data_IF_040342336665
#
_entry.id   IF_040342336665
#
_cell.length_a   1.000
_cell.length_b   1.000
_cell.length_c   1.000
_cell.angle_alpha   90.00
_cell.angle_beta   90.00
_cell.angle_gamma   90.00
#
_symmetry.space_group_name_H-M   'P 1'
#
loop_
_entity.id
_entity.type
_entity.pdbx_description
1 polymer ?
#
# COMPACT_ATOMS: atom_id res chain seq x y z
N UNK A 1 19.36 38.79 7.63
CA UNK A 1 18.50 37.61 7.99
C UNK A 1 18.86 36.88 6.37
N UNK A 2 18.98 35.37 6.46
CA UNK A 2 18.84 34.78 5.43
C UNK A 2 17.77 34.27 5.14
N UNK A 3 16.80 34.27 4.54
CA UNK A 3 15.18 33.70 3.87
C UNK A 3 15.13 32.19 4.63
N UNK A 4 14.96 31.49 5.32
CA UNK A 4 14.53 30.62 5.66
C UNK A 4 14.12 29.65 4.53
N UNK A 5 14.73 28.86 3.51
CA UNK A 5 13.68 28.05 3.23
C UNK A 5 12.77 26.93 3.87
N UNK A 6 11.50 27.34 2.75
CA UNK A 6 10.44 26.77 3.14
C UNK A 6 10.63 24.98 3.59
N UNK A 7 10.58 24.71 5.30
CA UNK A 7 10.54 23.46 5.45
C UNK A 7 9.28 22.91 4.36
N UNK A 8 10.45 21.84 3.35
CA UNK A 8 9.13 20.84 2.74
C UNK A 8 7.99 19.98 3.44
N UNK A 9 6.90 20.83 3.37
CA UNK A 9 6.11 19.88 4.10
C UNK A 9 5.37 18.76 2.94
N UNK A 10 5.39 17.74 3.70
CA UNK A 10 4.58 16.22 3.61
C UNK A 10 3.24 16.23 3.69
N UNK A 11 2.46 16.38 2.86
CA UNK A 11 0.92 16.75 2.90
C UNK A 11 0.57 15.98 1.50
N UNK A 12 0.17 14.97 2.25
CA UNK A 12 -0.65 14.11 1.14
C UNK A 12 -2.18 15.11 0.09
N UNK A 13 -2.56 15.57 0.54
CA UNK A 13 -3.71 16.62 0.18
C UNK A 13 -3.87 17.63 1.48
N UNK A 14 -4.34 18.88 0.75
CA UNK A 14 -5.02 20.08 1.83
C UNK A 14 -5.89 19.78 2.41
N UNK A 15 -5.52 19.74 3.99
CA UNK A 15 -6.31 19.61 4.80
C UNK A 15 -6.31 18.48 5.41
N UNK A 16 -5.53 17.01 4.44
CA UNK A 16 -5.28 15.99 5.40
C UNK A 16 -4.21 15.54 6.07
N UNK A 17 -3.47 14.70 6.45
CA UNK A 17 -2.79 14.47 7.00
C UNK A 17 -1.66 15.24 6.69
N UNK A 18 -0.95 16.25 7.34
CA UNK A 18 0.45 16.57 6.99
C UNK A 18 1.62 16.38 7.91
N UNK A 19 2.53 16.75 7.82
CA UNK A 19 3.77 16.57 8.76
C UNK A 19 4.96 16.67 8.16
N UNK A 20 5.54 18.10 9.02
CA UNK A 20 6.85 18.95 8.50
C UNK A 20 7.78 18.95 10.19
N UNK A 21 8.04 20.23 9.78
CA UNK A 21 9.31 20.80 10.97
C UNK A 21 8.89 21.32 12.44
N UNK A 22 7.46 21.46 12.30
CA UNK A 22 6.31 21.68 13.42
C UNK A 22 5.38 20.59 13.72
N UNK A 23 5.79 19.31 13.04
CA UNK A 23 5.19 18.63 13.73
C UNK A 23 4.05 17.71 12.85
N UNK A 24 3.05 16.59 12.76
CA UNK A 24 1.71 15.88 12.39
C UNK A 24 0.80 16.73 12.96
N UNK A 25 -0.19 16.95 11.79
CA UNK A 25 -1.44 17.57 11.51
C UNK A 25 -2.08 17.18 10.87
N UNK A 26 -3.59 17.08 11.01
CA UNK A 26 -5.23 16.55 10.47
C UNK A 26 -5.88 17.54 10.41
N UNK A 27 -6.01 18.11 9.19
CA UNK A 27 -7.27 19.13 9.22
C UNK A 27 -6.75 20.74 10.24
N UNK A 28 -5.50 20.53 10.63
CA UNK A 28 -5.03 21.58 11.79
C UNK A 28 -4.85 21.39 12.41
N UNK A 29 -5.08 20.31 13.10
CA UNK A 29 -5.11 19.31 14.27
C UNK A 29 -4.03 18.63 14.58
N UNK A 30 -3.37 19.59 15.41
CA UNK A 30 -1.60 19.27 16.26
C UNK A 30 -1.80 18.24 17.04
N UNK A 31 -0.88 16.71 15.96
CA UNK A 31 -1.18 15.35 17.00
C UNK A 31 -0.11 15.25 17.54
N UNK A 32 0.87 16.03 17.92
CA UNK A 32 1.73 15.94 18.93
C UNK A 32 1.95 17.57 19.58
N UNK A 33 2.36 17.70 20.74
CA UNK A 33 2.61 19.45 21.41
C UNK A 33 4.38 19.15 21.20
N UNK A 34 4.35 20.80 20.42
CA UNK A 34 5.58 20.67 20.53
C UNK A 34 6.26 21.55 21.67
N UNK A 35 7.35 21.86 22.26
CA UNK A 35 7.81 22.12 23.25
C UNK A 35 9.56 23.08 22.80
N UNK A 36 9.74 24.23 22.81
CA UNK A 36 11.01 24.66 22.39
C UNK A 36 12.01 24.40 22.75
N UNK A 37 11.84 23.68 24.58
CA UNK A 37 13.05 23.74 24.95
C UNK A 37 13.08 22.01 25.05
N UNK A 38 12.06 21.21 24.92
CA UNK A 38 11.99 19.65 25.06
C UNK A 38 11.24 18.44 24.09
N UNK A 39 11.48 19.54 22.88
CA UNK A 39 11.50 18.78 21.85
C UNK A 39 9.79 18.18 21.58
N UNK A 40 9.35 16.80 21.13
CA UNK A 40 8.09 16.44 20.82
C UNK A 40 7.49 15.72 21.77
N UNK A 41 5.98 15.77 22.35
CA UNK A 41 5.67 14.94 23.25
C UNK A 41 4.01 14.97 22.26
N UNK A 42 3.74 13.42 22.99
CA UNK A 42 2.50 13.19 22.99
C UNK A 42 1.17 13.58 23.50
N UNK A 43 0.22 14.11 22.89
CA UNK A 43 -1.17 14.75 23.56
C UNK A 43 -1.34 13.98 24.62
N UNK A 44 -2.29 14.71 25.43
CA UNK A 44 -2.89 14.15 26.13
C UNK A 44 -4.03 13.15 25.43
N UNK A 45 -4.89 12.10 25.44
CA UNK A 45 -5.64 10.91 25.21
C UNK A 45 -7.12 12.02 24.68
N UNK A 46 -7.71 12.37 25.78
CA UNK A 46 -8.65 13.15 25.98
C UNK A 46 -8.77 14.33 25.10
N UNK A 47 -7.97 14.93 25.36
CA UNK A 47 -7.88 15.83 24.48
C UNK A 47 -7.52 16.10 22.91
N UNK A 48 -7.29 15.64 22.53
CA UNK A 48 -6.91 14.43 21.12
C UNK A 48 -7.39 14.18 20.73
N UNK A 49 -8.76 13.31 21.27
CA UNK A 49 -9.93 12.44 21.27
C UNK A 49 -10.84 13.76 20.88
N UNK A 50 -10.94 14.92 21.59
CA UNK A 50 -11.96 15.36 21.37
C UNK A 50 -11.21 17.01 20.24
N UNK A 51 -10.38 16.61 19.68
CA UNK A 51 -10.41 17.29 18.72
C UNK A 51 -10.21 17.17 17.42
N UNK A 52 -9.69 15.91 17.16
CA UNK A 52 -9.91 14.88 16.15
C UNK A 52 -11.69 14.52 15.94
N UNK A 53 -12.13 14.27 17.23
CA UNK A 53 -13.47 14.20 17.16
C UNK A 53 -14.26 15.20 16.20
N UNK A 54 -14.16 16.60 16.48
CA UNK A 54 -14.57 17.66 15.76
C UNK A 54 -13.82 17.73 14.53
N UNK A 55 -12.96 17.55 13.97
CA UNK A 55 -12.43 17.30 12.86
C UNK A 55 -13.50 16.41 12.17
N UNK A 56 -13.71 14.75 12.41
CA UNK A 56 -14.78 14.26 12.04
C UNK A 56 -16.09 14.08 11.85
N UNK A 57 -16.57 15.23 12.96
CA UNK A 57 -17.63 15.28 13.30
C UNK A 57 -18.16 13.54 14.43
N UNK A 58 -17.57 12.92 14.69
CA UNK A 58 -17.92 11.70 15.01
C UNK A 58 -17.41 11.43 16.36
N UNK A 59 -17.63 11.38 17.38
CA UNK A 59 -16.78 10.45 18.94
C UNK A 59 -15.49 9.88 17.92
N UNK A 60 -14.15 10.28 18.61
CA UNK A 60 -12.93 9.18 18.07
C UNK A 60 -12.41 8.82 19.71
N UNK A 61 -11.61 7.44 19.30
CA UNK A 61 -10.39 7.06 20.24
C UNK A 61 -9.31 7.52 19.86
N UNK A 62 -8.69 8.29 20.65
CA UNK A 62 -7.26 8.57 19.91
C UNK A 62 -6.27 7.26 20.88
N UNK A 63 -6.45 6.86 21.83
CA UNK A 63 -5.84 5.35 21.95
C UNK A 63 -4.57 4.43 21.84
N UNK A 64 -5.25 4.34 20.35
CA UNK A 64 -4.62 3.38 19.30
C UNK A 64 -3.99 4.06 18.53
N UNK A 65 -3.50 5.42 18.31
CA UNK A 65 -2.59 6.28 18.22
C UNK A 65 -1.19 6.10 18.35
N UNK A 66 -1.49 6.42 19.61
CA UNK A 66 0.04 6.78 20.70
C UNK A 66 1.05 6.15 20.15
N UNK A 67 1.13 4.09 20.05
CA UNK A 67 2.51 3.58 19.57
C UNK A 67 3.19 4.15 18.24
N UNK A 68 2.10 4.65 17.07
CA UNK A 68 2.62 5.33 16.11
C UNK A 68 2.99 7.13 16.35
N UNK A 69 2.57 7.65 17.38
CA UNK A 69 2.68 8.70 17.03
C UNK A 69 3.83 9.00 18.31
N UNK A 70 4.17 8.06 18.94
CA UNK A 70 5.48 8.35 19.55
C UNK A 70 6.75 7.88 18.52
N UNK A 71 6.28 7.34 17.35
CA UNK A 71 7.91 7.25 16.75
C UNK A 71 7.69 8.41 15.79
N UNK A 72 6.64 8.90 15.81
CA UNK A 72 6.85 10.39 15.07
C UNK A 72 7.41 11.31 15.81
N UNK A 73 7.12 11.07 17.36
CA UNK A 73 7.57 12.03 18.25
C UNK A 73 9.37 11.55 18.33
N UNK A 74 9.90 10.62 18.53
CA UNK A 74 10.88 10.40 18.64
C UNK A 74 12.06 10.57 17.22
N UNK A 75 11.06 10.35 16.04
CA UNK A 75 12.09 10.92 14.72
C UNK A 75 12.23 12.47 14.39
N UNK A 76 10.85 13.07 14.88
CA UNK A 76 11.05 14.81 15.22
C UNK A 76 12.11 15.08 16.20
N UNK A 77 12.06 14.41 17.08
CA UNK A 77 13.37 14.97 18.07
C UNK A 77 14.40 14.67 17.76
N UNK A 78 15.07 13.73 17.13
CA UNK A 78 16.18 12.91 16.11
C UNK A 78 16.54 14.13 15.00
N UNK A 79 15.60 14.70 14.29
CA UNK A 79 15.22 15.74 13.54
C UNK A 79 15.41 14.93 11.86
N UNK A 80 14.67 13.62 12.22
CA UNK A 80 14.77 13.04 10.86
C UNK A 80 13.37 13.45 10.57
N UNK A 81 13.33 14.44 9.91
CA UNK A 81 11.95 14.73 9.50
C UNK A 81 10.98 13.77 8.25
N UNK A 82 12.05 12.98 7.15
CA UNK A 82 12.11 11.80 6.34
C UNK A 82 11.15 10.75 6.93
N UNK A 83 12.03 10.25 8.24
CA UNK A 83 11.17 9.08 9.27
C UNK A 83 9.71 9.32 9.64
N UNK A 84 9.71 10.90 10.71
CA UNK A 84 8.70 11.48 10.99
C UNK A 84 7.07 11.43 9.62
N UNK A 85 7.59 11.48 8.33
CA UNK A 85 6.76 11.94 7.31
C UNK A 85 6.06 10.03 7.43
N UNK A 86 7.16 9.18 6.80
CA UNK A 86 7.07 7.79 7.07
C UNK A 86 6.08 7.34 7.75
N UNK A 87 6.66 7.61 9.25
CA UNK A 87 5.65 7.21 10.33
C UNK A 87 4.54 7.60 10.22
N UNK A 88 3.86 9.09 9.87
CA UNK A 88 2.83 9.66 10.30
C UNK A 88 1.77 9.02 9.45
N UNK A 89 2.31 8.88 7.85
CA UNK A 89 1.72 8.50 7.24
C UNK A 89 1.04 6.54 7.17
N UNK A 90 1.91 6.04 7.61
CA UNK A 90 1.77 5.09 8.78
C UNK A 90 0.67 4.83 9.75
N UNK A 91 0.16 5.76 9.94
CA UNK A 91 -1.44 5.89 10.99
C UNK A 91 -2.13 6.04 10.48
N UNK A 92 -2.65 5.70 9.46
CA UNK A 92 -3.41 5.68 8.28
C UNK A 92 -4.67 6.34 8.69
N UNK A 93 -4.53 7.94 9.18
CA UNK A 93 -5.73 8.50 9.31
C UNK A 93 -6.64 8.75 8.06
N UNK A 94 -7.82 8.78 8.26
CA UNK A 94 -8.46 8.97 7.13
C UNK A 94 -8.34 10.69 6.86
N UNK A 95 -8.28 11.41 5.81
CA UNK A 95 -8.49 12.44 5.43
C UNK A 95 -10.30 13.07 6.17
N UNK A 96 -10.49 14.04 6.94
CA UNK A 96 -11.54 14.47 7.73
C UNK A 96 -13.30 14.83 6.14
N UNK A 97 -13.70 14.69 6.45
CA UNK A 97 -14.88 15.08 5.60
C UNK A 97 -15.15 16.07 5.19
N UNK A 98 -15.15 15.92 3.68
CA UNK A 98 -15.36 16.84 3.26
C UNK A 98 -16.66 17.35 3.23
N UNK A 99 -17.65 18.69 2.64
CA UNK A 99 -19.13 18.79 3.71
C UNK A 99 -20.03 17.86 2.83
N UNK A 100 -19.35 17.03 1.60
CA UNK A 100 -20.60 16.46 0.73
C UNK A 100 -20.28 15.30 1.35
N UNK A 101 -19.27 14.40 2.38
CA UNK A 101 -19.20 13.02 2.32
C UNK A 101 -20.19 12.24 3.21
N UNK A 102 -20.30 11.20 2.55
CA UNK A 102 -21.24 10.43 3.20
C UNK A 102 -20.67 9.97 4.66
N UNK A 103 -21.14 10.06 5.56
CA UNK A 103 -21.02 9.71 7.14
C UNK A 103 -20.68 8.14 7.00
N UNK A 104 -20.97 7.22 6.18
CA UNK A 104 -21.12 5.78 6.24
C UNK A 104 -19.63 4.72 5.85
N UNK A 105 -19.61 6.03 4.76
CA UNK A 105 -18.27 6.06 4.19
C UNK A 105 -16.98 6.47 5.66
N UNK A 106 -16.54 7.35 5.96
CA UNK A 106 -15.88 7.72 7.02
C UNK A 106 -15.66 6.93 8.03
N UNK A 107 -17.28 6.53 9.00
CA UNK A 107 -17.64 5.35 9.85
C UNK A 107 -16.30 4.31 9.53
N UNK A 108 -16.44 4.16 8.38
CA UNK A 108 -15.69 2.31 7.91
C UNK A 108 -14.17 2.77 8.30
N UNK A 109 -13.86 3.79 7.43
CA UNK A 109 -12.42 3.67 7.58
C UNK A 109 -11.88 4.29 9.02
N UNK A 110 -12.38 5.08 9.93
CA UNK A 110 -12.14 5.50 11.64
C UNK A 110 -12.42 4.29 11.66
N UNK A 111 -13.21 3.04 11.83
CA UNK A 111 -13.31 1.89 12.40
C UNK A 111 -12.05 0.79 11.62
N UNK A 112 -11.76 1.17 10.41
CA UNK A 112 -10.66 -0.16 10.25
C UNK A 112 -9.13 1.08 10.41
N UNK A 113 -8.71 2.11 11.12
CA UNK A 113 -7.72 2.78 11.67
C UNK A 113 -7.85 2.47 13.25
N UNK A 114 -8.95 1.85 13.74
CA UNK A 114 -9.41 1.70 15.60
C UNK A 114 -9.45 3.13 15.95
N UNK A 115 -10.14 4.20 15.57
CA UNK A 115 -10.37 5.29 15.92
C UNK A 115 -11.59 5.54 16.39
N UNK A 116 -12.86 4.65 15.57
CA UNK A 116 -14.04 5.14 15.81
C UNK A 116 -14.32 4.04 17.54
N UNK A 117 -14.50 5.01 18.47
CA UNK A 117 -15.50 4.45 19.37
C UNK A 117 -16.37 3.03 19.53
N UNK A 118 -16.32 2.05 19.25
CA UNK A 118 -17.62 1.10 19.45
C UNK A 118 -17.84 1.63 20.43
N UNK A 119 -19.46 1.91 19.93
CA UNK A 119 -20.83 2.11 21.12
C UNK A 119 -20.66 0.30 21.37
N UNK A 120 -21.52 0.27 23.00
CA UNK A 120 -21.81 -1.32 23.22
C UNK A 120 -22.31 -2.33 21.47
N UNK A 121 -23.18 -1.44 21.40
CA UNK A 121 -23.73 -2.44 19.94
C UNK A 121 -22.90 -2.45 18.84
N UNK A 122 -21.73 -2.08 18.70
CA UNK A 122 -21.10 -1.61 17.12
C UNK A 122 -20.96 -2.96 16.37
N UNK A 123 -20.48 -3.66 17.11
CA UNK A 123 -20.14 -5.36 16.64
C UNK A 123 -21.46 -6.16 16.61
N UNK A 124 -22.54 -5.63 17.14
CA UNK A 124 -24.28 -6.10 16.52
C UNK A 124 -24.91 -5.07 15.21
N UNK A 125 -24.55 -3.99 15.33
CA UNK A 125 -25.07 -3.54 14.35
C UNK A 125 -24.62 -3.28 12.94
N UNK A 126 -23.02 -4.17 13.19
CA UNK A 126 -22.02 -3.84 12.13
C UNK A 126 -21.53 -5.72 11.90
N UNK A 127 -22.67 -6.97 12.30
CA UNK A 127 -21.95 -8.03 12.01
C UNK A 127 -21.02 -8.43 11.34
N UNK A 128 -19.47 -8.38 11.63
CA UNK A 128 -18.45 -8.51 11.10
C UNK A 128 -18.90 -10.13 10.09
N UNK A 129 -19.24 -9.73 8.79
CA UNK A 129 -19.68 -10.95 7.88
C UNK A 129 -19.05 -12.20 8.00
N UNK A 130 -19.62 -13.29 8.71
CA UNK A 130 -18.93 -14.90 8.13
C UNK A 130 -19.63 -15.32 9.72
N UNK A 131 -19.69 -16.74 9.14
CA UNK A 131 -20.22 -17.36 10.65
C UNK A 131 -18.54 -17.94 11.13
N UNK A 132 -17.61 -17.99 12.41
CA UNK A 132 -16.58 -18.56 12.72
C UNK A 132 -17.00 -20.32 12.22
N UNK A 133 -15.53 -20.57 11.40
CA UNK A 133 -14.34 -19.89 11.07
C UNK A 133 -14.26 -19.13 10.06
N UNK A 134 -13.92 -18.02 9.55
CA UNK A 134 -13.77 -17.53 8.32
C UNK A 134 -12.39 -17.60 8.08
N UNK A 135 -11.80 -18.06 6.74
CA UNK A 135 -10.45 -18.08 6.96
C UNK A 135 -9.50 -16.72 6.88
N UNK A 136 -9.92 -15.42 7.19
CA UNK A 136 -9.80 -14.20 7.27
C UNK A 136 -9.58 -13.83 8.95
N UNK A 137 -9.67 -14.72 9.93
CA UNK A 137 -8.86 -14.42 11.18
C UNK A 137 -7.96 -14.64 11.58
N UNK A 138 -6.91 -13.80 11.93
CA UNK A 138 -5.82 -13.99 13.23
C UNK A 138 -6.74 -13.52 14.54
N UNK A 139 -7.74 -14.36 15.25
CA UNK A 139 -7.73 -14.21 16.09
C UNK A 139 -6.76 -14.38 17.34
N UNK A 140 -7.01 -13.77 18.09
CA UNK A 140 -5.98 -14.25 19.32
C UNK A 140 -6.43 -15.32 20.40
N UNK A 141 -5.46 -15.60 20.26
CA UNK A 141 -5.70 -17.62 21.10
C UNK A 141 -6.11 -17.23 22.73
N UNK A 142 -6.96 -17.94 23.02
CA UNK A 142 -7.50 -17.51 24.47
C UNK A 142 -6.82 -17.45 25.17
N UNK A 143 -6.02 -16.72 26.31
CA UNK A 143 -5.32 -16.62 27.03
C UNK A 143 -5.68 -16.95 28.13
N UNK A 144 -5.34 -18.50 28.64
CA UNK A 144 -5.73 -18.89 29.94
C UNK A 144 -5.07 -17.83 31.11
N UNK A 145 -6.19 -17.71 32.14
CA UNK A 145 -6.39 -16.89 33.49
C UNK A 145 -5.38 -17.81 34.45
N UNK A 146 -3.91 -17.33 34.34
CA UNK A 146 -2.51 -18.08 35.19
C UNK A 146 -1.69 -16.98 35.46
N UNK A 147 -1.68 -16.46 36.35
CA UNK A 147 -0.55 -15.71 37.24
C UNK A 147 0.72 -15.26 36.05
N UNK A 148 0.59 -13.85 35.44
CA UNK A 148 1.65 -13.06 35.23
C UNK A 148 2.66 -13.02 35.46
N UNK A 149 3.95 -13.93 34.60
CA UNK A 149 5.13 -14.16 34.50
C UNK A 149 5.01 -13.19 33.58
N UNK A 150 6.18 -11.87 33.99
CA UNK A 150 6.63 -10.96 32.75
C UNK A 150 7.51 -11.88 31.70
N UNK A 151 6.79 -12.24 30.43
CA UNK A 151 7.12 -12.74 29.42
C UNK A 151 7.99 -11.72 28.95
N UNK A 152 9.14 -11.78 28.38
CA UNK A 152 9.98 -10.38 27.42
C UNK A 152 8.94 -10.80 26.23
N UNK A 153 8.86 -9.20 25.76
CA UNK A 153 8.19 -8.80 24.53
C UNK A 153 7.87 -9.77 23.93
N UNK A 154 6.61 -10.64 23.43
CA UNK A 154 7.43 -11.62 22.54
C UNK A 154 7.19 -9.97 20.97
N UNK A 155 8.73 -10.97 20.84
CA UNK A 155 8.47 -10.31 19.31
C UNK A 155 7.56 -11.02 17.85
N UNK A 156 6.76 -9.89 17.41
CA UNK A 156 5.83 -10.88 16.77
C UNK A 156 6.73 -11.45 15.54
N UNK A 157 6.60 -13.16 15.66
CA UNK A 157 7.28 -13.55 14.31
C UNK A 157 6.84 -13.05 12.73
N UNK A 158 8.30 -12.62 12.36
CA UNK A 158 8.40 -12.37 11.26
C UNK A 158 8.65 -10.90 11.02
N UNK A 159 8.82 -9.77 12.13
CA UNK A 159 9.32 -8.49 11.82
C UNK A 159 10.81 -7.97 12.43
N UNK A 160 11.58 -7.46 11.89
CA UNK A 160 13.12 -7.17 11.78
C UNK A 160 12.85 -6.47 13.77
N UNK A 161 14.16 -7.36 14.35
CA UNK A 161 14.65 -6.74 15.77
C UNK A 161 14.47 -4.99 15.37
N UNK A 162 14.09 -4.20 16.53
CA UNK A 162 14.44 -3.11 17.01
C UNK A 162 16.05 -2.30 16.29
N UNK A 163 16.63 -3.37 16.85
CA UNK A 163 18.19 -2.86 16.64
C UNK A 163 18.25 -3.40 15.30
N UNK A 164 18.10 -4.27 14.21
CA UNK A 164 18.41 -4.58 12.86
C UNK A 164 17.40 -3.42 11.77
N UNK A 165 16.17 -2.91 12.72
CA UNK A 165 15.74 -1.49 11.52
C UNK A 165 17.17 -0.51 12.15
N UNK A 166 17.19 -0.19 13.31
CA UNK A 166 18.39 1.11 13.32
C UNK A 166 19.38 0.94 12.64
N UNK A 167 20.17 0.01 12.94
CA UNK A 167 21.26 -0.39 11.67
C UNK A 167 21.03 0.11 10.42
N UNK A 168 19.91 -0.33 9.29
CA UNK A 168 19.55 -0.27 8.55
C UNK A 168 19.41 0.87 8.30
N UNK A 169 18.53 1.64 9.52
CA UNK A 169 18.19 3.23 8.89
C UNK A 169 19.67 4.23 8.65
N UNK A 170 20.81 3.94 9.33
CA UNK A 170 21.65 4.80 9.59
C UNK A 170 22.93 4.02 8.33
N UNK A 171 22.18 2.92 7.98
CA UNK A 171 23.27 2.76 6.77
C UNK A 171 22.51 3.28 5.60
N UNK A 172 20.90 3.37 5.73
CA UNK A 172 20.20 4.47 4.57
C UNK A 172 20.51 6.18 4.53
N UNK A 173 20.93 6.14 5.57
CA UNK A 173 21.23 7.86 6.00
C UNK A 173 22.42 8.12 5.51
N UNK A 174 23.71 7.06 5.76
CA UNK A 174 24.61 7.11 5.33
C UNK A 174 24.74 7.43 3.96
N UNK A 175 24.38 5.98 3.02
CA UNK A 175 24.51 5.95 1.51
C UNK A 175 23.71 7.54 0.89
N UNK A 176 22.52 7.92 1.47
CA UNK A 176 21.54 8.50 1.29
C UNK A 176 22.71 9.81 0.89
N UNK A 177 23.99 10.17 1.63
CA UNK A 177 24.36 11.56 2.29
C UNK A 177 25.54 11.33 1.16
N UNK A 178 26.13 9.99 1.14
CA UNK A 178 27.14 9.78 -0.13
C UNK A 178 26.68 9.91 -1.51
N UNK A 179 25.37 9.46 -2.24
CA UNK A 179 24.86 9.80 -2.60
C UNK A 179 24.23 11.17 -3.64
N UNK A 180 24.11 12.10 -2.43
CA UNK A 180 24.14 13.68 -2.48
C UNK A 180 25.48 13.92 -3.00
N UNK A 181 26.40 13.73 -2.03
CA UNK A 181 27.79 14.06 -2.06
C UNK A 181 28.22 13.79 -3.72
N UNK A 182 28.13 13.17 -4.37
CA UNK A 182 28.39 12.51 -5.62
C UNK A 182 27.44 13.27 -6.84
N UNK A 183 26.31 13.71 -6.57
CA UNK A 183 25.19 13.57 -7.95
C UNK A 183 24.60 15.13 -7.61
N UNK A 184 25.08 15.84 -5.94
CA UNK A 184 24.13 17.00 -6.20
C UNK A 184 22.67 16.69 -5.33
N UNK A 185 22.26 17.51 -4.81
CA UNK A 185 21.00 17.35 -4.06
C UNK A 185 19.95 17.54 -4.65
N UNK A 186 19.71 17.36 -6.20
CA UNK A 186 18.72 17.52 -7.01
C UNK A 186 18.28 15.89 -7.61
N UNK A 187 19.62 15.07 -7.37
CA UNK A 187 19.43 13.19 -7.66
C UNK A 187 18.80 12.63 -6.72
N UNK A 188 18.68 13.56 -5.21
CA UNK A 188 18.01 12.74 -3.88
C UNK A 188 16.15 12.95 -4.19
N UNK A 189 16.11 13.52 -5.00
CA UNK A 189 14.23 13.68 -5.21
C UNK A 189 13.75 13.03 -6.56
N UNK A 190 14.23 11.69 -6.69
CA UNK A 190 14.20 11.11 -7.79
C UNK A 190 13.42 9.88 -7.10
N UNK A 191 12.26 8.88 -7.23
CA UNK A 191 11.58 7.85 -7.07
C UNK A 191 12.63 6.72 -6.09
N UNK A 192 13.29 6.73 -7.25
CA UNK A 192 14.24 5.54 -7.26
C UNK A 192 15.46 5.85 -5.83
N UNK A 193 15.27 7.02 -5.18
CA UNK A 193 16.13 6.76 -4.08
C UNK A 193 15.61 6.12 -2.26
N UNK A 194 14.25 6.38 -2.79
CA UNK A 194 13.09 6.12 -1.51
C UNK A 194 13.51 4.47 -1.28
N UNK A 195 13.17 3.85 -2.62
CA UNK A 195 12.96 2.20 -3.29
C UNK A 195 14.70 1.44 -2.95
N UNK A 196 15.56 2.07 -3.32
CA UNK A 196 16.90 2.06 -3.16
C UNK A 196 17.68 1.82 -1.46
N UNK A 197 16.71 2.79 -0.72
CA UNK A 197 17.01 2.58 0.94
C UNK A 197 16.20 1.74 1.36
N UNK A 198 15.13 1.34 0.64
CA UNK A 198 14.32 0.72 1.41
C UNK A 198 14.88 -1.07 0.83
N UNK A 199 15.16 -1.39 -0.32
CA UNK A 199 16.00 -2.48 -0.75
C UNK A 199 17.41 -2.77 -0.10
N UNK A 200 17.84 -1.83 0.59
CA UNK A 200 19.46 -2.24 0.90
C UNK A 200 19.25 -2.18 2.52
N UNK A 201 18.20 -1.48 2.93
CA UNK A 201 17.50 -1.56 4.32
C UNK A 201 16.86 -3.53 4.55
N UNK A 202 16.32 -3.80 2.98
CA UNK A 202 16.15 -5.37 3.51
C UNK A 202 17.17 -6.51 3.15
N UNK A 203 18.74 -5.79 2.18
CA UNK A 203 19.58 -6.49 2.30
C UNK A 203 20.78 -6.92 3.51
N UNK A 204 20.31 -5.41 4.99
CA UNK A 204 21.07 -6.04 5.71
C UNK A 204 20.29 -6.45 7.03
N UNK A 205 19.58 -6.88 6.62
CA UNK A 205 19.00 -7.64 7.38
C UNK A 205 19.05 -9.20 7.42
N UNK A 206 19.60 -9.38 8.14
CA UNK A 206 19.83 -10.93 8.61
C UNK A 206 18.79 -11.27 8.88
N UNK A 207 18.56 -13.36 7.98
CA UNK A 207 17.50 -13.85 7.84
C UNK A 207 17.01 -14.43 9.27
N UNK A 208 16.16 -13.66 9.39
CA UNK A 208 15.39 -14.44 10.86
C UNK A 208 14.68 -15.54 10.24
N UNK A 209 14.54 -16.33 11.69
CA UNK A 209 13.87 -17.56 11.09
C UNK A 209 12.21 -17.29 11.12
N UNK A 210 11.89 -16.02 11.94
CA UNK A 210 10.41 -15.52 12.09
C UNK A 210 10.18 -14.55 10.39
N UNK A 211 11.23 -14.26 9.75
CA UNK A 211 11.21 -13.14 8.61
C UNK A 211 10.97 -14.17 7.15
N UNK A 212 9.90 -15.32 7.29
CA UNK A 212 9.18 -15.35 6.17
C UNK A 212 8.43 -14.77 5.25
N UNK A 213 9.64 -14.47 4.17
CA UNK A 213 8.66 -13.30 3.19
C UNK A 213 9.31 -11.99 3.00
N UNK A 214 10.36 -11.83 3.05
CA UNK A 214 11.67 -10.82 2.74
C UNK A 214 11.76 -10.61 1.74
N UNK A 215 12.33 -12.02 1.07
CA UNK A 215 13.15 -12.39 0.09
C UNK A 215 11.67 -12.00 -0.87
N UNK A 216 9.98 -12.38 -0.66
CA UNK A 216 8.93 -12.06 -1.41
C UNK A 216 8.95 -10.43 -2.20
N UNK A 217 9.06 -9.89 -0.56
CA UNK A 217 8.74 -8.30 -0.73
C UNK A 217 10.26 -7.85 -1.87
N UNK A 218 11.23 -7.79 -1.34
CA UNK A 218 12.32 -7.83 -2.25
C UNK A 218 12.18 -8.18 -3.07
N UNK A 219 12.32 -9.49 -4.35
CA UNK A 219 11.40 -9.65 -5.21
C UNK A 219 10.81 -8.73 -5.68
N UNK A 220 9.49 -8.59 -5.11
CA UNK A 220 8.38 -8.01 -5.91
C UNK A 220 9.10 -6.35 -6.04
N UNK A 221 9.55 -5.61 -5.55
CA UNK A 221 10.10 -4.39 -5.13
C UNK A 221 11.27 -4.41 -6.47
N UNK A 222 12.09 -5.18 -6.66
CA UNK A 222 12.94 -5.18 -7.30
C UNK A 222 12.36 -5.58 -9.02
N UNK A 223 11.48 -6.37 -8.82
CA UNK A 223 10.70 -6.62 -10.45
C UNK A 223 9.60 -5.35 -10.98
N UNK A 224 9.24 -4.36 -9.88
CA UNK A 224 8.33 -3.88 -10.18
C UNK A 224 9.52 -2.56 -10.81
N UNK A 225 10.93 -2.35 -10.69
CA UNK A 225 11.59 -1.33 -10.99
C UNK A 225 12.63 -1.82 -12.35
N UNK A 226 12.43 -3.08 -12.75
CA UNK A 226 12.80 -3.83 -13.71
C UNK A 226 12.90 -2.83 -14.95
N UNK A 227 13.46 -2.50 -15.97
CA UNK A 227 13.45 -1.89 -17.08
C UNK A 227 12.54 -2.37 -18.10
N UNK A 228 11.56 -1.94 -18.77
CA UNK A 228 10.75 -2.53 -19.94
C UNK A 228 11.58 -3.40 -20.69
N UNK A 229 10.70 -4.38 -20.81
CA UNK A 229 11.74 -6.21 -21.57
C UNK A 229 10.72 -6.24 -23.00
N UNK A 230 11.40 -6.57 -23.80
CA UNK A 230 10.56 -7.06 -24.90
C UNK A 230 9.84 -7.97 -24.39
N UNK A 231 9.01 -8.31 -25.59
CA UNK A 231 7.95 -9.92 -25.83
C UNK A 231 8.18 -10.80 -25.23
N UNK A 232 9.57 -11.39 -26.54
CA UNK A 232 10.08 -12.21 -26.30
C UNK A 232 11.14 -12.91 -24.81
N UNK A 233 11.40 -11.82 -24.27
CA UNK A 233 11.83 -11.57 -22.74
C UNK A 233 10.94 -11.77 -21.65
N UNK A 234 9.70 -11.26 -21.99
CA UNK A 234 8.92 -11.73 -21.13
C UNK A 234 8.33 -12.66 -20.96
N UNK A 235 8.48 -13.77 -22.00
CA UNK A 235 8.06 -15.18 -22.52
C UNK A 235 8.70 -15.72 -21.54
N UNK A 236 10.11 -15.92 -21.49
CA UNK A 236 10.67 -16.50 -20.06
C UNK A 236 10.91 -16.66 -18.99
N UNK A 237 10.66 -17.28 -18.68
CA UNK A 237 10.91 -17.66 -16.85
C UNK A 237 12.04 -16.51 -16.41
N UNK A 238 11.82 -15.43 -15.12
CA UNK A 238 12.72 -14.69 -14.57
C UNK A 238 13.93 -15.50 -13.90
N UNK A 239 14.86 -15.00 -14.83
CA UNK A 239 16.23 -15.95 -13.75
C UNK A 239 16.82 -15.18 -12.33
N UNK A 240 16.49 -14.03 -12.18
CA UNK A 240 16.50 -13.11 -11.14
C UNK A 240 15.57 -12.55 -10.70
N UNK A 241 15.10 -12.89 -9.09
CA UNK A 241 13.96 -11.62 -7.95
C UNK A 241 12.35 -12.87 -8.86
N UNK A 242 12.38 -14.14 -9.28
CA UNK A 242 11.17 -14.56 -9.71
C UNK A 242 10.16 -14.66 -8.42
N UNK A 243 9.96 -14.68 -7.49
CA UNK A 243 9.21 -14.45 -6.74
C UNK A 243 8.75 -13.10 -6.92
N UNK A 244 9.22 -11.75 -7.60
CA UNK A 244 8.50 -10.95 -7.86
C UNK A 244 7.49 -10.72 -8.94
N UNK A 245 7.88 -12.13 -9.92
CA UNK A 245 7.06 -11.73 -10.76
C UNK A 245 5.85 -13.01 -11.25
N UNK A 246 4.96 -12.74 -12.22
CA UNK A 246 3.79 -13.43 -12.12
C UNK A 246 3.11 -13.91 -13.67
N UNK A 247 3.15 -15.11 -13.66
CA UNK A 247 2.74 -15.36 -14.84
C UNK A 247 1.48 -15.05 -15.16
N UNK A 248 1.11 -14.14 -16.61
CA UNK A 248 0.13 -13.22 -16.88
C UNK A 248 -0.54 -13.75 -18.27
N UNK A 249 -1.44 -13.66 -18.79
CA UNK A 249 -2.22 -13.71 -20.05
C UNK A 249 -2.32 -12.53 -20.46
N UNK A 250 -2.02 -12.35 -21.96
CA UNK A 250 -2.17 -11.25 -22.50
C UNK A 250 -3.60 -10.51 -22.47
N UNK A 251 -4.05 -11.55 -23.43
CA UNK A 251 -5.75 -11.68 -23.56
C UNK A 251 -6.22 -12.78 -22.31
N UNK A 252 -6.54 -12.11 -21.34
CA UNK A 252 -7.68 -12.39 -19.78
C UNK A 252 -8.13 -14.00 -20.12
N UNK A 253 -7.44 -14.98 -19.19
CA UNK A 253 -8.34 -16.56 -18.81
C UNK A 253 -9.92 -16.11 -18.02
N UNK A 254 -10.47 -15.20 -18.45
CA UNK A 254 -12.28 -15.20 -18.06
C UNK A 254 -13.23 -16.72 -18.79
N UNK A 255 -14.12 -16.93 -18.17
CA UNK A 255 -15.22 -17.55 -19.15
C UNK A 255 -15.72 -17.24 -20.08
N UNK A 256 -15.47 -15.86 -20.22
CA UNK A 256 -16.12 -15.76 -21.45
C UNK A 256 -15.15 -15.97 -22.42
N UNK A 257 -14.12 -16.14 -22.50
CA UNK A 257 -12.86 -15.74 -23.14
C UNK A 257 -12.63 -17.48 -23.29
N UNK A 258 -13.05 -18.81 -22.57
CA UNK A 258 -12.12 -19.74 -22.45
C UNK A 258 -13.68 -20.26 -23.72
N UNK A 259 -14.96 -20.45 -23.21
CA UNK A 259 -16.00 -21.02 -23.91
C UNK A 259 -15.91 -21.29 -25.47
N UNK A 260 -16.32 -22.47 -25.07
CA UNK A 260 -16.41 -22.76 -26.61
C UNK A 260 -17.92 -23.58 -27.16
N UNK A 261 -18.18 -23.30 -28.54
CA UNK A 261 -19.59 -23.07 -28.99
C UNK A 261 -20.91 -24.61 -28.61
N UNK A 262 -20.33 -25.66 -27.65
CA UNK A 262 -21.06 -26.19 -27.07
C UNK A 262 -22.04 -26.31 -26.07
N UNK A 263 -22.08 -25.27 -25.43
CA UNK A 263 -22.68 -24.43 -24.25
C UNK A 263 -23.72 -23.83 -24.68
N UNK A 264 -24.89 -23.78 -25.25
CA UNK A 264 -26.20 -23.12 -26.46
C UNK A 264 -26.49 -21.82 -25.44
N UNK A 265 -26.09 -20.93 -25.32
CA UNK A 265 -27.05 -19.66 -25.14
C UNK A 265 -27.04 -19.01 -26.22
N UNK A 266 -28.40 -19.39 -26.79
CA UNK A 266 -29.36 -18.45 -27.81
C UNK A 266 -29.91 -17.23 -27.04
N UNK A 267 -28.92 -15.96 -27.80
CA UNK A 267 -30.30 -15.43 -27.85
C UNK A 267 -28.18 -13.52 -27.47
N UNK A 268 -28.53 -13.24 -28.80
CA UNK A 268 -27.13 -12.38 -29.11
C UNK A 268 -26.10 -11.76 -28.81
N UNK A 269 -25.01 -12.08 -29.46
CA UNK A 269 -23.42 -12.30 -30.28
C UNK A 269 -22.33 -13.61 -29.46
N UNK A 270 -22.92 -14.34 -29.40
CA UNK A 270 -22.07 -15.73 -29.52
C UNK A 270 -20.72 -15.62 -30.54
N UNK A 271 -20.28 -14.39 -30.21
CA UNK A 271 -18.52 -14.53 -30.46
C UNK A 271 -18.57 -16.27 -29.67
N UNK A 272 -17.94 -17.14 -30.82
CA UNK A 272 -17.30 -18.18 -30.14
C UNK A 272 -15.66 -18.03 -29.92
N UNK A 273 -16.04 -17.96 -28.38
CA UNK A 273 -14.74 -17.38 -28.02
C UNK A 273 -13.39 -18.62 -28.00
N UNK A 274 -12.37 -18.20 -27.39
CA UNK A 274 -11.06 -18.42 -28.51
C UNK A 274 -10.75 -20.42 -28.03
N UNK A 275 -11.30 -20.36 -26.81
CA UNK A 275 -10.91 -21.61 -25.89
C UNK A 275 -9.49 -22.08 -25.47
N UNK A 276 -9.66 -22.71 -24.81
CA UNK A 276 -8.32 -22.82 -23.73
C UNK A 276 -6.93 -23.15 -24.79
N UNK A 277 -6.78 -23.71 -25.91
CA UNK A 277 -6.04 -23.97 -26.54
C UNK A 277 -5.59 -22.35 -26.97
N UNK A 278 -5.82 -21.82 -27.53
CA UNK A 278 -5.98 -19.80 -27.29
C UNK A 278 -5.02 -19.28 -26.42
N UNK A 279 -6.10 -19.36 -25.59
CA UNK A 279 -6.02 -18.67 -23.86
C UNK A 279 -4.40 -19.28 -23.15
N UNK A 280 -4.60 -20.65 -23.23
CA UNK A 280 -3.17 -21.11 -22.63
C UNK A 280 -1.88 -21.37 -23.64
N UNK A 281 -2.14 -20.22 -24.85
CA UNK A 281 -0.83 -20.71 -25.48
C UNK A 281 0.20 -20.08 -25.13
N UNK A 282 1.51 -20.32 -25.69
CA UNK A 282 2.66 -19.80 -25.00
C UNK A 282 3.01 -18.22 -25.46
N UNK A 283 2.03 -17.95 -26.89
CA UNK A 283 2.15 -16.81 -27.34
C UNK A 283 1.50 -15.55 -26.40
N UNK A 284 0.19 -16.49 -25.53
CA UNK A 284 -0.66 -15.40 -24.88
C UNK A 284 0.26 -15.40 -23.44
N UNK A 285 1.06 -16.12 -22.75
CA UNK A 285 1.56 -15.62 -21.70
C UNK A 285 2.79 -15.29 -21.83
N UNK A 286 3.26 -14.36 -20.76
CA UNK A 286 4.05 -13.30 -19.92
C UNK A 286 3.90 -13.04 -18.50
N UNK A 287 5.56 -12.91 -18.41
CA UNK A 287 6.18 -12.88 -16.70
C UNK A 287 6.15 -11.58 -16.61
N UNK A 288 4.96 -10.83 -15.50
CA UNK A 288 4.64 -9.19 -15.26
C UNK A 288 4.96 -9.21 -13.75
N UNK A 289 5.39 -8.07 -13.30
CA UNK A 289 6.18 -7.47 -11.71
C UNK A 289 4.53 -7.80 -11.57
N UNK A 290 4.51 -8.91 -10.15
CA UNK A 290 3.25 -8.41 -9.88
C UNK A 290 2.92 -7.26 -9.01
N UNK A 291 3.36 -6.11 -8.65
CA UNK A 291 2.89 -5.18 -8.49
C UNK A 291 2.37 -4.73 -9.99
N UNK A 292 2.57 -4.50 -11.23
CA UNK A 292 2.49 -3.82 -12.22
C UNK A 292 1.15 -4.92 -12.17
N UNK A 293 1.32 -6.07 -12.53
CA UNK A 293 0.51 -6.73 -12.69
C UNK A 293 -1.27 -6.71 -11.82
N UNK A 294 -1.15 -6.31 -10.76
CA UNK A 294 -2.19 -5.57 -9.94
C UNK A 294 -2.77 -4.37 -10.34
N UNK A 295 -1.96 -3.54 -10.67
CA UNK A 295 -2.23 -1.99 -11.16
C UNK A 295 -2.86 -2.48 -12.74
N UNK A 296 -2.38 -3.00 -13.69
CA UNK A 296 -3.00 -3.62 -15.03
C UNK A 296 -4.24 -3.99 -14.42
N UNK A 297 -4.15 -4.75 -13.84
CA UNK A 297 -5.87 -5.52 -13.04
C UNK A 297 -6.80 -4.70 -12.69
N UNK A 298 -6.20 -3.74 -12.07
CA UNK A 298 -7.03 -2.54 -11.58
C UNK A 298 -7.66 -1.34 -12.33
N UNK A 299 -6.35 -1.31 -13.49
CA UNK A 299 -7.27 -0.27 -14.80
C UNK A 299 -7.88 -0.68 -15.76
N UNK A 300 -8.27 -2.12 -15.78
CA UNK A 300 -9.05 -3.19 -16.91
C UNK A 300 -10.52 -3.33 -16.01
N UNK A 301 -10.15 -2.90 -14.45
CA UNK A 301 -11.82 -2.93 -13.54
C UNK A 301 -12.42 -1.13 -13.62
N UNK A 302 -11.39 -0.63 -13.92
CA UNK A 302 -11.55 0.89 -13.44
C UNK A 302 -12.90 1.18 -14.45
N UNK A 303 -13.71 2.06 -14.11
CA UNK A 303 -14.95 2.64 -14.89
C UNK A 303 -14.60 4.09 -15.71
N UNK A 304 -14.71 3.99 -17.22
CA UNK A 304 -14.38 5.56 -18.14
C UNK A 304 -15.24 6.39 -17.16
N UNK A 305 -14.42 7.82 -17.01
CA UNK A 305 -15.16 8.88 -16.65
C UNK A 305 -15.86 9.17 -17.76
N UNK A 306 -16.93 9.78 -17.99
CA UNK A 306 -17.98 10.53 -18.85
C UNK A 306 -19.02 9.04 -19.30
N UNK A 307 -19.51 8.43 -19.12
CA UNK A 307 -21.00 7.58 -19.37
C UNK A 307 -20.49 6.65 -20.54
N UNK A 308 -19.18 6.81 -21.02
CA UNK A 308 -19.34 5.69 -22.03
C UNK A 308 -20.17 4.18 -22.12
N UNK A 309 -20.80 3.30 -23.15
CA UNK A 309 -21.80 2.31 -22.99
C UNK A 309 -20.67 1.49 -22.45
N UNK A 310 -19.50 1.33 -22.71
CA UNK A 310 -18.66 0.36 -21.51
C UNK A 310 -18.66 0.34 -20.38
N UNK A 311 -19.35 -0.28 -19.50
CA UNK A 311 -19.05 0.01 -17.95
C UNK A 311 -17.47 -0.37 -17.46
N UNK A 312 -16.54 -0.71 -18.25
CA UNK A 312 -15.04 -1.10 -18.16
C UNK A 312 -14.02 -1.42 -19.19
N UNK A 313 -13.00 -1.19 -19.28
CA UNK A 313 -12.00 -1.94 -20.36
C UNK A 313 -12.05 -2.79 -20.42
N UNK A 314 -12.63 -4.29 -19.45
CA UNK A 314 -12.66 -5.34 -19.69
C UNK A 314 -13.90 -5.50 -20.45
N UNK A 315 -14.76 -4.92 -19.75
CA UNK A 315 -16.15 -5.35 -20.72
C UNK A 315 -16.10 -4.69 -22.27
N UNK A 316 -15.59 -3.82 -22.58
CA UNK A 316 -14.62 -3.35 -23.95
C UNK A 316 -14.23 -4.65 -24.48
N UNK A 317 -12.95 -4.99 -24.05
CA UNK A 317 -12.22 -5.73 -24.52
C UNK A 317 -12.80 -7.53 -24.70
N UNK A 318 -13.63 -8.00 -23.89
CA UNK A 318 -14.41 -9.01 -23.99
C UNK A 318 -15.55 -8.93 -25.37
N UNK A 319 -15.68 -7.87 -25.80
CA UNK A 319 -16.16 -8.19 -27.21
C UNK A 319 -15.49 -7.85 -28.75
N UNK A 320 -13.95 -8.06 -28.14
CA UNK A 320 -13.12 -7.83 -29.51
C UNK A 320 -12.88 -9.58 -29.72
N UNK A 321 -12.68 -9.74 -31.03
CA UNK A 321 -11.54 -10.81 -31.35
C UNK A 321 -10.19 -10.93 -30.50
N UNK A 322 -9.51 -12.23 -30.58
CA UNK A 322 -8.64 -12.54 -29.82
C UNK A 322 -6.85 -11.66 -30.26
N UNK A 323 -6.82 -11.18 -31.54
CA UNK A 323 -6.12 -10.18 -32.33
C UNK A 323 -6.37 -9.10 -31.77
N UNK A 324 -7.73 -8.39 -31.36
CA UNK A 324 -7.51 -7.25 -30.99
C UNK A 324 -7.66 -7.15 -29.45
N UNK A 325 -8.08 -8.10 -28.96
CA UNK A 325 -7.82 -8.19 -27.22
C UNK A 325 -6.55 -8.68 -26.94
N UNK A 326 -5.51 -9.22 -27.51
CA UNK A 326 -4.13 -9.06 -27.11
C UNK A 326 -2.99 -7.80 -27.87
N UNK A 327 -3.61 -7.27 -28.71
CA UNK A 327 -3.12 -6.01 -28.97
C UNK A 327 -3.29 -4.82 -27.61
N UNK A 328 -4.82 -4.56 -27.27
CA UNK A 328 -5.01 -3.96 -26.09
C UNK A 328 -4.05 -4.19 -24.62
N UNK A 329 -3.74 -6.17 -24.92
CA UNK A 329 -3.21 -6.09 -23.39
C UNK A 329 -2.16 -5.49 -23.35
N UNK A 330 -1.12 -5.78 -24.94
CA UNK A 330 0.33 -5.42 -25.00
C UNK A 330 0.79 -3.95 -25.17
N UNK A 331 -0.85 -2.94 -25.32
CA UNK A 331 -0.58 -1.65 -25.19
C UNK A 331 -0.67 -1.29 -23.69
N UNK A 332 -1.65 -2.36 -22.64
CA UNK A 332 -1.38 -2.04 -21.51
C UNK A 332 0.07 -1.99 -20.97
N UNK A 333 0.78 -3.42 -21.23
CA UNK A 333 1.94 -3.40 -20.87
C UNK A 333 3.06 -2.44 -20.87
N UNK A 334 2.68 -1.61 -21.96
CA UNK A 334 3.44 -0.68 -22.25
C UNK A 334 3.74 0.58 -21.94
N UNK A 335 1.95 0.64 -21.40
CA UNK A 335 1.81 1.83 -20.72
C UNK A 335 2.26 2.08 -19.24
N UNK A 336 2.24 0.25 -18.24
CA UNK A 336 2.91 -0.21 -16.88
C UNK A 336 4.39 0.25 -16.96
N UNK A 337 4.96 0.34 -18.21
CA UNK A 337 6.57 0.01 -18.65
C UNK A 337 7.20 -1.61 -18.47
N UNK A 338 6.24 -2.41 -18.48
CA UNK A 338 6.47 -3.26 -18.42
C UNK A 338 7.25 -4.03 -19.94
N UNK A 339 6.49 -3.72 -20.86
CA UNK A 339 6.90 -3.88 -22.09
C UNK A 339 7.26 -2.58 -23.10
N UNK A 340 8.95 -2.86 -24.04
CA UNK A 340 9.26 -2.04 -24.44
C UNK A 340 8.53 -1.25 -25.31
#
# INVERSE_FOLDING_TARGET
MSPVLPSHVFALRKGGLECDGDGPRLAGVALLEGDARAGWRLRDDRELADDLGRAYRVPVDARPLRPGLAVVADALRGRNLAKAQIAALLLRLPDPPAAEQSPDALRRDLAACGLLKADDGWDEQHPRTGTPPNPGWFAAKPQASGAAEETPAKVRPGWPSRAAVEKAMEWVEDKAAQLASREGADALIGPNLYFDAIAAFLEVMEPQPTNVGEERLLAQLYANYAPPKTLEELRQPPQNNALGYERHHVVEQNPSNVAKEDDVCEVFFAVNKFGREAIDDDNNLVFVPRLKHELITADYNRKPEGGQPFRRLRDYANTLDFDRQRQIGLEELREYGVLK
#
